data_IF_964687268315
#
_entry.id   IF_964687268315
#
_cell.length_a   1.000
_cell.length_b   1.000
_cell.length_c   1.000
_cell.angle_alpha   90.00
_cell.angle_beta   90.00
_cell.angle_gamma   90.00
#
_symmetry.space_group_name_H-M   'P 1'
#
loop_
_entity.id
_entity.type
_entity.pdbx_description
1 polymer ?
#
# COMPACT_ATOMS: atom_id res chain seq x y z
N UNK A 1 10.92 57.86 -19.91
CA UNK A 1 11.49 56.59 -19.67
C UNK A 1 11.38 56.81 -18.07
N UNK A 2 10.53 55.92 -17.60
CA UNK A 2 9.44 54.45 -17.84
C UNK A 2 9.40 53.51 -16.81
N UNK A 3 7.97 54.18 -16.75
CA UNK A 3 7.49 52.93 -15.93
C UNK A 3 6.89 51.71 -16.44
N UNK A 4 7.26 51.81 -17.53
CA UNK A 4 7.19 50.25 -17.79
C UNK A 4 8.62 49.05 -17.94
N UNK A 5 9.86 49.92 -17.48
CA UNK A 5 10.96 49.23 -16.73
C UNK A 5 10.47 48.82 -15.26
N UNK A 6 9.78 49.09 -14.69
CA UNK A 6 9.39 48.58 -13.40
C UNK A 6 8.39 47.49 -13.39
N UNK A 7 8.07 47.13 -14.91
CA UNK A 7 6.88 46.08 -14.48
C UNK A 7 7.70 45.01 -15.17
N UNK A 8 8.82 45.29 -15.93
CA UNK A 8 9.53 43.63 -16.31
C UNK A 8 10.23 43.54 -15.08
N UNK A 9 10.20 43.88 -14.05
CA UNK A 9 11.26 43.59 -12.90
C UNK A 9 10.36 43.00 -11.39
N UNK A 10 9.17 42.91 -11.81
CA UNK A 10 8.25 42.31 -10.71
C UNK A 10 8.26 40.97 -10.99
N UNK A 11 9.11 40.35 -10.13
CA UNK A 11 8.98 39.01 -10.22
C UNK A 11 7.75 38.21 -9.79
N UNK A 12 7.22 37.73 -11.13
CA UNK A 12 5.86 37.27 -10.80
C UNK A 12 6.13 35.65 -10.18
N UNK A 13 5.72 36.32 -8.83
CA UNK A 13 5.27 34.97 -8.21
C UNK A 13 4.29 34.34 -8.43
N UNK A 14 4.54 33.27 -9.29
CA UNK A 14 3.99 31.98 -9.65
C UNK A 14 3.66 31.31 -8.56
N UNK A 15 2.26 31.85 -8.39
CA UNK A 15 1.32 31.40 -6.94
C UNK A 15 1.83 29.85 -6.97
N UNK A 16 2.54 29.04 -6.69
CA UNK A 16 2.43 27.51 -6.61
C UNK A 16 1.24 27.37 -6.89
N UNK A 17 0.69 26.45 -8.09
CA UNK A 17 -0.34 25.84 -8.41
C UNK A 17 -0.43 25.04 -7.41
N UNK A 18 -1.71 25.05 -6.21
CA UNK A 18 -1.97 24.08 -5.17
C UNK A 18 -2.15 22.90 -5.64
N UNK A 19 -1.11 21.63 -5.67
CA UNK A 19 -1.33 20.17 -5.73
C UNK A 19 -2.32 19.90 -5.43
N UNK A 20 -3.37 19.13 -6.47
CA UNK A 20 -4.67 18.41 -6.07
C UNK A 20 -4.06 17.85 -4.38
N UNK A 21 -5.17 17.70 -3.68
CA UNK A 21 -4.92 17.36 -2.68
C UNK A 21 -5.23 15.39 -2.44
N UNK A 22 -5.00 14.56 -2.19
CA UNK A 22 -5.26 13.05 -2.90
C UNK A 22 -6.29 12.80 -1.52
N UNK A 23 -7.04 12.39 -2.13
CA UNK A 23 -8.58 11.87 -1.92
C UNK A 23 -8.77 10.07 -1.87
N UNK A 24 -8.67 9.26 -0.91
CA UNK A 24 -8.74 8.00 -1.07
C UNK A 24 -10.05 7.50 -0.13
N UNK A 25 -10.50 6.21 -1.12
CA UNK A 25 -11.56 6.06 -0.55
C UNK A 25 -11.42 4.17 -0.93
N UNK A 26 -11.07 3.41 -0.31
CA UNK A 26 -11.19 2.34 -0.11
C UNK A 26 -12.47 1.38 -0.82
N UNK A 27 -12.78 0.85 -1.90
CA UNK A 27 -13.93 -0.13 -1.97
C UNK A 27 -14.54 -0.94 -1.48
N UNK A 28 -15.03 -1.36 -1.10
CA UNK A 28 -15.60 -3.07 -0.12
C UNK A 28 -16.18 -3.52 -0.66
N UNK A 29 -15.53 -4.99 -0.69
CA UNK A 29 -16.22 -5.91 -1.52
C UNK A 29 -17.11 -6.59 -0.40
N UNK A 30 -18.21 -7.70 -0.76
CA UNK A 30 -19.06 -8.25 0.13
C UNK A 30 -17.63 -8.96 1.56
N UNK A 31 -19.01 -9.28 2.66
CA UNK A 31 -18.45 -9.17 3.76
C UNK A 31 -17.49 -10.89 3.95
N UNK A 32 -16.74 -10.97 3.87
CA UNK A 32 -15.51 -12.56 4.10
C UNK A 32 -16.21 -13.12 5.49
N UNK A 33 -15.93 -14.38 5.57
CA UNK A 33 -15.96 -15.63 6.77
C UNK A 33 -15.61 -15.05 7.48
N UNK A 34 -15.59 -15.56 8.93
CA UNK A 34 -15.21 -14.61 10.49
C UNK A 34 -13.75 -15.06 10.57
N UNK A 35 -13.34 -15.88 9.53
CA UNK A 35 -11.64 -16.22 10.45
C UNK A 35 -11.32 -15.95 8.74
N UNK A 36 -9.99 -14.95 8.66
CA UNK A 36 -9.60 -14.29 7.40
C UNK A 36 -8.00 -15.48 7.01
N UNK A 37 -7.77 -15.30 7.86
CA UNK A 37 -5.97 -16.91 7.77
C UNK A 37 -5.83 -17.13 9.10
N UNK A 38 -5.36 -18.77 9.25
CA UNK A 38 -4.59 -19.10 10.75
C UNK A 38 -3.46 -19.97 9.79
N UNK A 39 -2.62 -19.60 10.85
CA UNK A 39 -1.14 -20.26 10.34
C UNK A 39 -0.57 -21.50 11.15
N UNK A 40 -0.32 -22.78 10.84
CA UNK A 40 -0.08 -23.49 11.40
C UNK A 40 1.52 -24.00 11.42
N UNK A 41 2.61 -23.88 12.52
CA UNK A 41 4.23 -23.98 12.20
C UNK A 41 4.50 -23.63 11.23
N UNK A 42 3.74 -22.23 10.69
CA UNK A 42 4.49 -21.42 9.51
C UNK A 42 6.12 -21.07 9.86
N UNK A 43 6.71 -21.93 8.94
CA UNK A 43 8.39 -21.23 8.95
C UNK A 43 8.33 -20.69 7.65
N UNK A 44 8.91 -19.14 8.01
CA UNK A 44 9.54 -18.51 6.43
C UNK A 44 10.67 -18.46 5.94
N UNK A 45 11.04 -18.23 4.60
CA UNK A 45 12.55 -17.95 4.46
C UNK A 45 12.62 -18.60 2.83
N UNK A 46 13.18 -18.35 2.38
CA UNK A 46 14.24 -17.84 0.93
C UNK A 46 14.36 -19.68 0.67
N UNK A 47 15.28 -20.76 1.69
CA UNK A 47 15.98 -21.26 1.65
C UNK A 47 15.94 -22.21 2.90
N UNK A 48 15.95 -23.19 2.74
CA UNK A 48 15.18 -24.09 3.89
C UNK A 48 15.81 -24.77 4.89
N UNK A 49 17.84 -24.30 4.46
CA UNK A 49 18.77 -23.96 5.39
C UNK A 49 19.26 -22.78 5.83
N UNK A 50 18.19 -21.99 5.43
CA UNK A 50 18.46 -20.27 6.47
C UNK A 50 16.70 -19.80 6.47
N UNK A 51 16.30 -20.35 7.55
CA UNK A 51 14.80 -19.77 7.75
C UNK A 51 14.95 -18.77 8.37
N UNK A 52 13.87 -17.77 8.29
CA UNK A 52 14.19 -16.17 8.59
C UNK A 52 13.25 -16.46 10.15
N UNK A 53 12.19 -17.48 10.16
CA UNK A 53 11.71 -17.59 11.66
C UNK A 53 11.50 -18.91 12.25
N UNK A 54 11.06 -19.10 13.69
CA UNK A 54 10.97 -20.18 14.15
C UNK A 54 9.81 -20.25 13.56
N UNK A 55 8.87 -21.46 14.36
CA UNK A 55 7.32 -22.02 13.93
C UNK A 55 6.42 -20.47 14.45
N UNK A 56 5.17 -20.32 13.27
CA UNK A 56 4.67 -18.84 13.59
C UNK A 56 3.29 -19.62 13.42
N UNK A 57 2.94 -19.25 14.56
CA UNK A 57 1.23 -19.48 14.64
C UNK A 57 0.37 -18.25 15.07
N UNK A 58 -0.13 -17.68 13.93
CA UNK A 58 -1.18 -16.37 14.04
C UNK A 58 -2.48 -16.39 13.37
N UNK A 59 -3.64 -15.85 13.77
CA UNK A 59 -4.63 -16.07 13.50
C UNK A 59 -5.16 -14.53 13.47
N UNK A 60 -6.44 -13.66 12.15
CA UNK A 60 -7.01 -13.12 12.08
C UNK A 60 -8.27 -13.15 11.64
N UNK A 61 -8.77 -12.70 12.66
CA UNK A 61 -10.74 -12.43 12.19
C UNK A 61 -10.86 -11.32 11.21
N UNK A 62 -12.32 -11.29 10.59
CA UNK A 62 -12.71 -10.38 10.31
C UNK A 62 -12.59 -9.26 11.31
N UNK A 63 -12.50 -8.09 10.16
CA UNK A 63 -12.67 -6.30 11.50
C UNK A 63 -11.37 -6.16 11.85
N UNK A 64 -10.50 -7.50 12.43
CA UNK A 64 -9.16 -6.81 13.05
C UNK A 64 -8.22 -6.19 11.40
N UNK A 65 -7.80 -5.18 12.58
CA UNK A 65 -6.32 -3.92 11.86
C UNK A 65 -5.72 -4.50 12.64
N UNK A 66 -4.46 -4.97 11.76
CA UNK A 66 -2.91 -5.48 12.22
C UNK A 66 -2.03 -4.91 12.04
N UNK A 67 -1.34 -4.61 12.98
CA UNK A 67 0.95 -4.02 12.39
C UNK A 67 1.35 -5.03 12.85
N UNK A 68 2.01 -5.57 11.71
CA UNK A 68 3.28 -6.65 11.64
C UNK A 68 4.70 -5.63 12.17
N UNK A 69 4.96 -5.34 13.13
CA UNK A 69 6.20 -4.76 13.22
C UNK A 69 7.57 -6.04 13.63
N UNK A 70 9.07 -5.33 13.87
CA UNK A 70 10.01 -5.81 13.97
C UNK A 70 11.09 -5.13 12.99
N UNK A 71 12.32 -5.22 12.96
CA UNK A 71 13.99 -4.68 12.53
C UNK A 71 13.74 -4.87 10.89
N UNK A 72 14.12 -4.44 10.05
CA UNK A 72 14.46 -4.50 9.08
C UNK A 72 15.03 -6.03 8.84
N UNK A 73 14.72 -6.42 7.83
CA UNK A 73 15.45 -7.84 7.29
C UNK A 73 14.89 -8.77 7.94
N UNK A 74 13.84 -8.68 9.05
CA UNK A 74 13.63 -9.92 9.89
C UNK A 74 12.32 -10.97 9.24
N UNK A 75 12.25 -10.39 8.05
CA UNK A 75 11.31 -11.29 7.30
C UNK A 75 9.44 -10.64 7.32
N UNK A 76 9.25 -9.70 7.72
CA UNK A 76 7.67 -9.35 7.22
C UNK A 76 7.28 -9.25 6.19
N UNK A 77 7.59 -8.38 5.50
CA UNK A 77 7.51 -8.82 3.66
C UNK A 77 7.32 -10.40 3.13
N UNK A 78 8.35 -11.07 3.33
CA UNK A 78 8.40 -12.59 3.37
C UNK A 78 6.89 -13.42 3.99
N UNK A 79 7.08 -12.93 5.29
CA UNK A 79 5.80 -13.32 6.20
C UNK A 79 4.33 -12.93 5.62
N UNK A 80 4.42 -11.86 4.55
CA UNK A 80 3.46 -11.33 3.65
C UNK A 80 3.18 -12.09 2.57
N UNK A 81 4.27 -12.07 2.06
CA UNK A 81 4.01 -12.66 0.37
C UNK A 81 3.81 -14.29 0.71
N UNK A 82 4.14 -14.72 2.15
CA UNK A 82 3.93 -16.36 2.62
C UNK A 82 2.44 -16.37 2.69
N UNK A 83 1.92 -15.44 3.09
CA UNK A 83 0.18 -15.49 3.51
C UNK A 83 -0.50 -15.44 2.08
N UNK A 84 -0.05 -14.55 1.27
CA UNK A 84 -0.41 -14.16 -0.02
C UNK A 84 -0.35 -15.45 -0.66
N UNK A 85 0.24 -16.54 -0.59
CA UNK A 85 0.64 -17.73 -1.55
C UNK A 85 1.84 -16.98 -2.98
N UNK A 86 2.20 -16.22 -2.37
CA UNK A 86 3.25 -15.67 -3.67
C UNK A 86 4.59 -16.44 -3.01
N UNK A 87 4.96 -16.48 -2.30
CA UNK A 87 6.18 -17.43 -1.61
C UNK A 87 5.99 -18.92 -0.86
N UNK A 88 6.17 -19.90 -1.25
CA UNK A 88 5.99 -20.77 -0.71
C UNK A 88 6.67 -20.78 0.90
N UNK A 89 6.21 -21.37 1.99
CA UNK A 89 6.51 -21.94 2.89
C UNK A 89 7.79 -22.72 3.72
N UNK A 90 8.60 -22.52 3.71
CA UNK A 90 9.75 -24.04 4.27
C UNK A 90 9.26 -24.57 4.84
N UNK A 91 8.12 -24.71 6.11
CA UNK A 91 7.35 -25.42 6.45
C UNK A 91 6.21 -25.06 6.87
N UNK A 92 5.01 -25.33 7.39
CA UNK A 92 3.91 -25.38 8.08
C UNK A 92 2.52 -24.97 7.32
N UNK A 93 1.87 -24.46 7.16
CA UNK A 93 0.64 -23.94 6.45
C UNK A 93 -0.56 -22.91 6.84
N UNK A 94 -0.89 -22.39 5.79
CA UNK A 94 -1.59 -20.99 6.08
C UNK A 94 -2.87 -22.04 5.70
N UNK A 95 -4.10 -21.28 6.17
CA UNK A 95 -5.06 -21.80 5.96
C UNK A 95 -6.03 -20.50 5.60
N UNK A 96 -6.62 -20.32 4.79
CA UNK A 96 -7.37 -19.12 4.47
C UNK A 96 -8.79 -19.28 4.66
N UNK A 97 -9.80 -18.44 4.86
CA UNK A 97 -11.52 -18.19 4.83
C UNK A 97 -11.70 -17.82 3.83
N UNK A 98 -12.89 -18.24 3.83
CA UNK A 98 -13.64 -17.48 2.59
C UNK A 98 -14.33 -16.10 1.91
N UNK A 99 -14.47 -16.35 1.07
CA UNK A 99 -14.69 -14.98 0.34
C UNK A 99 -14.15 -13.82 0.54
N UNK A 100 -12.74 -14.10 0.61
CA UNK A 100 -11.31 -12.94 0.69
C UNK A 100 -11.21 -12.61 -0.45
N UNK A 101 -11.04 -11.38 -0.63
CA UNK A 101 -11.31 -9.87 -1.56
C UNK A 101 -10.40 -9.58 -1.45
N UNK A 102 -8.40 -9.91 -1.85
CA UNK A 102 -7.13 -9.35 -0.79
C UNK A 102 -6.85 -8.64 -2.07
N UNK A 103 -6.68 -6.74 -1.33
CA UNK A 103 -5.80 -6.09 -2.01
C UNK A 103 -4.45 -5.98 -1.60
N UNK A 104 -3.32 -5.86 -2.46
CA UNK A 104 -2.00 -6.21 -1.69
C UNK A 104 -1.43 -4.92 -2.49
N UNK A 105 -0.23 -4.04 -1.85
CA UNK A 105 0.39 -3.16 -2.05
C UNK A 105 1.60 -3.33 -1.24
N UNK A 106 2.19 -3.72 -2.46
CA UNK A 106 3.67 -3.74 -2.46
C UNK A 106 4.71 -2.93 -2.40
N UNK A 107 5.62 -3.08 -1.27
CA UNK A 107 6.42 -2.05 -1.16
C UNK A 107 7.56 -1.11 -2.14
N UNK A 108 7.82 -2.43 -3.38
CA UNK A 108 8.88 -1.56 -4.32
C UNK A 108 8.16 -3.00 -6.00
N UNK A 109 8.06 -2.08 -6.26
CA UNK A 109 7.66 -3.07 -8.09
C UNK A 109 8.24 -1.97 -8.99
N UNK A 110 8.89 -2.36 -9.97
CA UNK A 110 9.56 -2.16 -10.86
C UNK A 110 8.70 -1.36 -12.01
N UNK A 111 8.73 0.42 -12.29
CA UNK A 111 7.88 1.05 -12.84
C UNK A 111 7.96 0.27 -14.51
N UNK A 112 6.97 0.38 -14.95
CA UNK A 112 6.30 -0.24 -16.42
C UNK A 112 6.46 0.57 -17.48
N UNK A 113 6.76 0.21 -18.45
CA UNK A 113 6.55 1.35 -20.01
C UNK A 113 5.56 1.46 -19.82
N UNK A 114 4.39 1.06 -19.50
CA UNK A 114 3.32 1.80 -19.62
C UNK A 114 3.32 3.19 -19.20
N UNK A 115 1.82 4.33 -19.73
CA UNK A 115 1.44 5.46 -19.35
C UNK A 115 0.68 4.90 -17.38
N UNK A 116 1.04 6.30 -16.79
CA UNK A 116 0.30 5.78 -15.79
C UNK A 116 -1.41 6.01 -16.39
N UNK A 117 -1.57 5.83 -17.20
CA UNK A 117 -3.64 6.24 -18.16
C UNK A 117 -3.59 4.83 -17.88
N UNK A 118 -2.52 4.28 -19.20
CA UNK A 118 -2.96 2.47 -19.77
C UNK A 118 -2.62 2.05 -18.35
N UNK A 119 -1.68 1.84 -17.13
CA UNK A 119 -1.71 1.04 -16.47
C UNK A 119 -2.82 0.98 -15.58
N UNK A 120 -3.79 1.66 -15.06
CA UNK A 120 -5.11 1.71 -14.77
C UNK A 120 -6.21 1.07 -15.57
N UNK A 121 -5.88 1.67 -17.01
CA UNK A 121 -6.98 0.51 -17.61
C UNK A 121 -6.86 -0.06 -18.09
N UNK A 122 -5.36 -0.84 -17.73
CA UNK A 122 -5.48 -2.29 -18.04
C UNK A 122 -6.10 -3.11 -16.84
N UNK A 123 -6.10 -2.67 -15.97
CA UNK A 123 -6.33 -3.03 -14.35
C UNK A 123 -8.20 -3.10 -15.24
N UNK A 124 -8.21 -1.89 -14.95
CA UNK A 124 -9.60 -1.62 -14.92
C UNK A 124 -10.42 -1.36 -16.35
N UNK A 125 -10.61 -2.36 -17.46
CA UNK A 125 -10.96 -1.94 -18.59
C UNK A 125 -12.57 -1.56 -18.81
N UNK A 126 -13.11 -1.52 -17.90
CA UNK A 126 -14.80 -1.26 -17.89
C UNK A 126 -14.61 0.64 -17.43
N UNK A 127 -13.61 0.90 -17.05
CA UNK A 127 -13.16 2.83 -16.53
C UNK A 127 -13.20 3.54 -17.97
N UNK A 128 -14.23 4.40 -18.04
CA UNK A 128 -13.83 5.44 -19.42
C UNK A 128 -12.76 5.95 -19.05
N UNK A 129 -12.00 6.84 -20.45
CA UNK A 129 -10.83 7.28 -20.33
C UNK A 129 -11.12 8.81 -19.28
N UNK A 130 -12.25 9.39 -18.94
CA UNK A 130 -12.21 10.41 -17.96
C UNK A 130 -12.10 9.67 -16.26
N UNK A 131 -13.09 8.57 -16.12
CA UNK A 131 -12.60 8.14 -14.85
C UNK A 131 -11.65 7.69 -14.30
N UNK A 132 -10.48 6.88 -15.88
CA UNK A 132 -9.56 7.03 -15.30
C UNK A 132 -8.87 8.05 -14.73
N UNK A 133 -8.91 9.05 -15.56
CA UNK A 133 -7.78 10.54 -15.43
C UNK A 133 -8.34 11.00 -14.23
N UNK A 134 -9.73 10.94 -13.72
CA UNK A 134 -10.36 11.59 -12.24
C UNK A 134 -9.89 10.24 -11.38
N UNK A 135 -9.55 8.87 -10.94
CA UNK A 135 -9.42 8.02 -10.34
C UNK A 135 -7.58 8.21 -9.95
N UNK A 136 -6.76 8.93 -10.91
CA UNK A 136 -5.35 9.21 -10.92
C UNK A 136 -5.20 10.57 -10.27
N UNK A 137 -5.98 11.69 -10.73
CA UNK A 137 -6.05 13.04 -10.20
C UNK A 137 -6.38 12.91 -9.12
N UNK A 138 -7.22 11.92 -8.31
CA UNK A 138 -7.80 11.77 -7.20
C UNK A 138 -6.44 11.38 -6.16
N UNK A 139 -6.13 10.32 -6.27
CA UNK A 139 -4.71 10.28 -5.83
C UNK A 139 -3.45 10.95 -6.04
N UNK A 140 -3.62 12.51 -6.47
CA UNK A 140 -3.14 13.56 -6.07
C UNK A 140 -1.81 13.17 -7.71
N UNK A 141 -2.23 12.89 -8.52
CA UNK A 141 -1.10 13.14 -9.65
C UNK A 141 -2.06 14.16 -10.80
N UNK A 142 -0.61 15.19 -10.90
CA UNK A 142 -1.27 15.98 -12.23
C UNK A 142 -1.08 15.64 -13.40
N UNK A 143 -1.39 16.19 -14.84
CA UNK A 143 -2.16 15.58 -15.82
C UNK A 143 -0.52 15.25 -16.48
N UNK A 144 0.41 16.07 -16.30
CA UNK A 144 2.01 15.70 -16.45
C UNK A 144 1.96 14.27 -16.34
N UNK A 145 2.12 13.85 -15.21
CA UNK A 145 2.18 12.63 -14.18
C UNK A 145 1.16 11.45 -14.88
N UNK A 146 -0.10 11.71 -15.44
CA UNK A 146 -0.73 10.97 -15.83
C UNK A 146 -0.50 10.65 -17.49
N UNK A 147 0.25 11.34 -18.08
CA UNK A 147 0.56 10.99 -19.53
C UNK A 147 2.04 10.26 -19.50
N UNK A 148 2.81 10.67 -18.24
CA UNK A 148 4.14 10.10 -18.05
C UNK A 148 4.13 8.15 -18.35
N UNK A 149 5.26 7.76 -18.42
CA UNK A 149 5.63 6.18 -18.29
C UNK A 149 6.09 6.33 -16.61
N UNK A 150 5.04 4.79 -16.08
CA UNK A 150 5.47 4.86 -14.68
C UNK A 150 6.89 5.18 -14.39
N UNK A 151 7.83 4.25 -14.86
CA UNK A 151 9.38 4.01 -14.57
C UNK A 151 9.96 5.40 -14.68
N UNK A 152 9.67 6.55 -15.44
CA UNK A 152 10.04 7.58 -15.13
C UNK A 152 9.66 8.46 -14.17
N UNK A 153 8.72 7.72 -13.15
CA UNK A 153 7.91 8.46 -12.00
C UNK A 153 8.51 8.48 -10.80
N UNK A 154 8.55 9.60 -9.91
CA UNK A 154 9.18 9.69 -8.66
C UNK A 154 8.89 8.47 -7.89
N UNK A 155 8.88 7.66 -6.46
CA UNK A 155 8.99 6.74 -5.97
C UNK A 155 7.50 6.70 -5.03
N UNK A 156 7.68 8.02 -4.75
CA UNK A 156 5.92 8.81 -4.27
C UNK A 156 4.93 8.47 -5.63
N UNK A 157 5.28 9.08 -6.67
CA UNK A 157 4.08 9.46 -7.58
C UNK A 157 3.99 7.80 -8.09
N UNK A 158 4.61 7.16 -8.18
CA UNK A 158 4.79 5.61 -8.57
C UNK A 158 3.95 4.82 -7.24
N UNK A 159 4.12 5.06 -6.18
CA UNK A 159 3.18 5.08 -4.48
C UNK A 159 2.14 5.30 -5.15
N UNK A 160 1.36 6.24 -5.57
CA UNK A 160 0.08 6.74 -5.82
C UNK A 160 -0.54 5.90 -6.47
N UNK A 161 0.56 5.78 -8.14
CA UNK A 161 -0.53 5.26 -8.85
C UNK A 161 -1.20 3.49 -8.53
N UNK A 162 0.51 2.97 -7.25
CA UNK A 162 -0.18 1.62 -7.09
C UNK A 162 -1.70 2.13 -5.85
N UNK A 163 -1.83 2.99 -5.37
CA UNK A 163 -2.38 3.00 -4.71
C UNK A 163 -3.42 3.54 -5.21
N UNK A 164 -3.62 3.94 -6.43
CA UNK A 164 -5.04 4.37 -6.98
C UNK A 164 -5.59 3.11 -8.00
N UNK A 165 -4.81 1.67 -7.60
CA UNK A 165 -5.23 0.95 -8.46
C UNK A 165 -5.89 0.30 -7.30
N UNK A 166 -5.36 0.03 -6.00
CA UNK A 166 -5.62 -0.49 -4.98
C UNK A 166 -7.12 -0.24 -4.33
N UNK A 167 -7.37 1.44 -4.28
CA UNK A 167 -8.68 1.86 -3.80
C UNK A 167 -10.11 1.73 -4.79
N UNK A 168 -9.94 1.43 -6.07
CA UNK A 168 -10.66 1.12 -6.92
C UNK A 168 -10.62 -0.21 -7.02
N UNK A 169 -10.39 -1.24 -6.30
CA UNK A 169 -10.35 -2.31 -6.26
C UNK A 169 -11.36 -3.00 -5.24
N UNK A 170 -12.37 -3.81 -5.37
CA UNK A 170 -13.44 -4.25 -4.21
C UNK A 170 -12.55 -5.05 -3.63
N UNK A 171 -12.31 -4.56 -2.51
CA UNK A 171 -11.47 -5.71 -1.05
C UNK A 171 -12.20 -5.83 0.10
N UNK A 172 -11.91 -6.95 0.77
CA UNK A 172 -12.06 -7.34 2.53
C UNK A 172 -11.27 -7.38 3.15
N UNK A 173 -10.01 -7.08 2.76
CA UNK A 173 -8.71 -7.77 3.55
C UNK A 173 -7.71 -6.94 2.63
N UNK A 174 -7.07 -5.65 3.27
CA UNK A 174 -5.83 -4.79 2.74
C UNK A 174 -4.60 -5.81 3.35
N UNK A 175 -3.90 -5.71 2.59
CA UNK A 175 -2.03 -5.64 3.03
C UNK A 175 -1.49 -5.37 2.20
N UNK A 176 -0.32 -4.39 3.21
CA UNK A 176 -0.08 -3.26 3.11
C UNK A 176 1.78 -3.42 3.54
N UNK A 177 2.58 -3.37 2.65
CA UNK A 177 3.82 -3.50 2.98
C UNK A 177 4.52 -2.32 2.71
N UNK A 178 4.88 -1.72 3.89
CA UNK A 178 5.61 -0.62 4.39
C UNK A 178 4.89 0.77 3.35
N UNK A 179 3.50 1.11 3.33
CA UNK A 179 2.86 2.09 2.21
C UNK A 179 2.72 3.27 2.32
N UNK A 180 3.92 4.32 3.50
CA UNK A 180 3.60 5.56 4.06
C UNK A 180 5.39 5.67 3.60
N UNK A 181 6.32 4.53 2.78
CA UNK A 181 7.66 5.00 1.85
C UNK A 181 7.29 5.94 0.83
N UNK A 182 7.99 7.22 0.58
CA UNK A 182 7.89 7.91 -0.39
C UNK A 182 6.71 8.60 -0.38
N UNK A 183 5.83 8.84 0.48
CA UNK A 183 4.72 9.58 0.61
C UNK A 183 4.78 10.88 0.72
N UNK A 184 4.33 11.96 0.33
CA UNK A 184 4.43 12.67 1.17
C UNK A 184 3.15 13.06 2.11
N UNK A 185 3.59 14.22 2.80
CA UNK A 185 2.89 14.12 4.09
C UNK A 185 1.25 14.27 3.73
N UNK A 186 0.14 14.65 3.06
CA UNK A 186 -0.90 15.27 2.46
C UNK A 186 -1.42 13.45 2.26
N UNK A 187 -0.42 12.88 0.73
CA UNK A 187 -0.97 11.31 1.27
C UNK A 187 -0.71 10.22 2.37
N UNK A 188 -0.15 10.68 3.31
CA UNK A 188 0.64 9.63 4.42
C UNK A 188 -1.10 10.21 5.28
N UNK A 189 -1.35 11.47 5.58
CA UNK A 189 -2.41 11.93 6.28
C UNK A 189 -3.61 11.00 5.60
N UNK A 190 -3.88 11.27 4.78
CA UNK A 190 -5.18 10.81 3.84
C UNK A 190 -5.50 9.39 3.84
N UNK A 191 -3.91 8.23 3.35
CA UNK A 191 -3.73 6.89 3.50
C UNK A 191 -4.55 6.70 5.15
N UNK A 192 -4.11 7.04 5.95
CA UNK A 192 -4.25 7.54 7.48
C UNK A 192 -5.88 7.23 7.70
N UNK A 193 -6.06 8.08 7.27
CA UNK A 193 -7.64 8.23 7.54
C UNK A 193 -8.51 7.48 6.66
N UNK A 194 -8.33 7.16 5.49
CA UNK A 194 -8.65 6.39 4.65
C UNK A 194 -8.56 5.11 5.30
N UNK A 195 -7.78 4.44 5.83
CA UNK A 195 -7.55 3.38 6.63
C UNK A 195 -8.09 2.82 7.85
N UNK A 196 -8.59 4.34 8.36
CA UNK A 196 -9.43 4.25 9.84
C UNK A 196 -11.05 4.19 9.31
N UNK A 197 -11.31 4.72 8.73
CA UNK A 197 -12.72 4.71 7.77
C UNK A 197 -12.97 3.28 7.32
N UNK A 198 -12.05 3.04 6.51
CA UNK A 198 -12.13 1.37 5.88
C UNK A 198 -12.91 0.33 7.03
N UNK A 199 -13.92 -0.19 6.69
CA UNK A 199 -14.71 -1.55 7.20
C UNK A 199 -14.39 -3.03 7.47
N UNK A 200 -13.00 -2.72 5.93
CA UNK A 200 -12.63 -4.26 6.00
C UNK A 200 -11.49 -4.33 7.39
N UNK A 201 -10.59 -5.49 7.07
CA UNK A 201 -9.59 -5.94 7.61
C UNK A 201 -8.43 -5.58 7.20
N UNK A 202 -7.52 -5.30 7.82
CA UNK A 202 -6.14 -4.28 7.39
C UNK A 202 -5.01 -4.92 7.76
N UNK A 203 -4.04 -5.33 6.90
CA UNK A 203 -2.50 -6.46 8.08
C UNK A 203 -1.78 -5.17 7.17
N UNK A 204 -1.04 -5.07 8.12
CA UNK A 204 -0.14 -3.55 7.54
C UNK A 204 1.11 -3.73 8.42
N UNK A 205 2.29 -3.65 7.22
CA UNK A 205 3.52 -3.72 7.87
C UNK A 205 4.16 -1.86 7.65
N UNK A 206 4.17 -1.63 9.16
CA UNK A 206 5.12 -0.26 9.28
C UNK A 206 5.86 0.05 10.27
N UNK A 207 6.92 1.26 10.21
CA UNK A 207 7.76 1.33 11.05
C UNK A 207 7.26 2.23 12.17
N UNK A 208 6.22 3.21 11.15
CA UNK A 208 6.17 4.33 12.03
C UNK A 208 4.68 4.22 12.78
N UNK A 209 5.20 4.54 14.62
CA UNK A 209 4.33 3.99 14.95
C UNK A 209 3.02 4.89 15.19
N UNK A 210 3.51 6.58 15.19
CA UNK A 210 2.15 7.38 14.86
C UNK A 210 1.44 7.64 13.86
N UNK A 211 2.21 6.64 12.83
CA UNK A 211 1.01 6.32 11.48
C UNK A 211 -0.17 5.22 12.04
N UNK A 212 0.55 4.36 12.36
CA UNK A 212 -0.46 2.81 12.55
C UNK A 212 -1.42 2.61 13.98
N UNK A 213 -0.59 3.52 14.63
CA UNK A 213 -1.69 3.37 16.30
C UNK A 213 -2.79 3.65 16.46
N UNK A 214 -3.70 4.66 15.88
CA UNK A 214 -4.73 4.95 15.75
C UNK A 214 -5.31 3.85 14.51
N UNK A 215 -4.89 3.39 14.23
CA UNK A 215 -5.64 2.45 13.16
C UNK A 215 -5.94 1.37 13.65
N UNK A 216 -4.72 0.59 14.18
CA UNK A 216 -4.85 -1.00 14.28
C UNK A 216 -5.32 -1.45 15.56
N UNK A 217 -6.18 -2.11 15.72
CA UNK A 217 -6.58 -3.29 16.92
C UNK A 217 -5.44 -4.41 17.59
N UNK A 218 -4.47 -4.13 16.64
CA UNK A 218 -3.33 -5.90 17.62
C UNK A 218 -2.30 -5.08 16.79
N UNK A 219 -1.25 -5.83 17.46
CA UNK A 219 0.30 -5.60 17.10
C UNK A 219 0.38 -6.71 17.04
N UNK A 220 1.53 -7.63 15.70
CA UNK A 220 2.32 -8.51 16.07
C UNK A 220 3.77 -8.20 16.01
N UNK A 221 4.81 -8.86 16.88
CA UNK A 221 5.88 -8.34 16.87
C UNK A 221 5.82 -9.81 16.17
N UNK A 222 6.80 -9.47 15.32
CA UNK A 222 7.90 -10.55 14.65
C UNK A 222 8.97 -11.25 15.40
N UNK A 223 9.57 -9.66 15.96
CA UNK A 223 10.81 -10.46 16.44
C UNK A 223 10.89 -11.79 17.89
N UNK A 224 9.32 -11.86 18.07
CA UNK A 224 8.71 -12.94 18.90
C UNK A 224 9.46 -14.37 18.21
N UNK A 225 9.33 -14.16 16.86
CA UNK A 225 9.34 -15.20 16.06
C UNK A 225 10.64 -15.93 15.08
N UNK A 226 11.92 -14.72 15.75
CA UNK A 226 13.33 -14.41 15.09
C UNK A 226 14.09 -16.09 15.10
N UNK A 227 14.96 -16.21 14.59
CA UNK A 227 16.03 -17.17 14.14
C UNK A 227 17.09 -16.50 14.58
N UNK A 228 17.32 -15.29 14.34
CA UNK A 228 18.10 -14.01 14.51
C UNK A 228 18.53 -13.88 16.18
N UNK A 229 19.41 -13.74 16.57
CA UNK A 229 19.62 -13.33 17.88
C UNK A 229 20.30 -12.02 17.86
N UNK A 230 19.89 -11.42 18.33
CA UNK A 230 20.46 -10.45 18.09
C UNK A 230 21.53 -9.91 19.33
#
# INVERSE_FOLDING_TARGET
>A
MSRQKKLDKMDVIELARERPKPEFYFKEARTPGKMLFETEDLVIGYDKQAPLSKPINLRMERGEKIAIVGTNGIGKSTLLKSLLGIIKPISGTVHLGDYLYKGYFEQEMAGTENTCLEEIWQEFPGFSQYEVRSALAKCGLTTKHIESKVKVLSGGEQAKVRLCKLINQETNLLILDEPTNHLDVDAKDELKRALKDYHGSVLLVCHEPEFYSDIVTKVWNLEEYSVLTL
#
